data_IF_428795343346
#
_entry.id   IF_428795343346
#
_cell.length_a   1.000
_cell.length_b   1.000
_cell.length_c   1.000
_cell.angle_alpha   90.00
_cell.angle_beta   90.00
_cell.angle_gamma   90.00
#
_symmetry.space_group_name_H-M   'P 1'
#
loop_
_entity.id
_entity.type
_entity.pdbx_description
1 polymer ?
#
# COMPACT_ATOMS: atom_id res chain seq x y z
N UNK A 1 6.34 47.45 -11.76
CA UNK A 1 7.19 48.54 -10.87
C UNK A 1 6.33 49.95 -10.62
N UNK A 2 5.70 50.10 -9.28
CA UNK A 2 7.27 49.71 -8.30
C UNK A 2 6.23 49.65 -6.82
N UNK A 3 7.28 48.81 -6.00
CA UNK A 3 6.86 49.63 -4.44
C UNK A 3 5.58 50.42 -3.45
N UNK A 4 4.93 49.90 -2.79
CA UNK A 4 4.50 50.86 -2.00
C UNK A 4 4.91 50.06 -0.72
N UNK A 5 6.27 50.61 -0.14
CA UNK A 5 6.69 50.19 1.37
C UNK A 5 6.49 51.35 2.42
N UNK A 6 5.37 51.33 3.57
CA UNK A 6 5.67 51.87 4.65
C UNK A 6 5.36 51.34 6.05
N UNK A 7 5.69 50.89 6.42
CA UNK A 7 5.54 50.36 8.14
C UNK A 7 5.40 51.48 8.99
N UNK A 8 5.12 51.44 10.30
CA UNK A 8 4.94 50.72 11.22
C UNK A 8 3.73 50.86 12.38
N UNK A 9 2.95 50.04 12.82
CA UNK A 9 2.62 50.00 14.31
C UNK A 9 3.46 50.07 15.25
N UNK A 10 3.19 51.68 15.81
CA UNK A 10 3.70 51.41 17.64
C UNK A 10 2.46 51.56 18.14
N UNK A 11 2.48 50.64 19.10
CA UNK A 11 1.76 50.55 20.61
C UNK A 11 2.73 50.41 21.60
N UNK A 12 2.26 51.43 22.86
CA UNK A 12 3.27 51.72 23.98
C UNK A 12 1.97 51.38 25.10
N UNK A 13 2.06 50.60 25.83
CA UNK A 13 2.12 50.29 27.22
C UNK A 13 2.37 50.95 28.24
N UNK A 14 1.76 51.64 29.02
CA UNK A 14 2.59 52.50 30.41
C UNK A 14 2.73 52.16 31.67
N UNK A 15 4.06 52.76 32.18
CA UNK A 15 4.10 52.60 33.71
C UNK A 15 3.19 53.29 34.44
N UNK A 16 2.46 52.24 35.93
CA UNK A 16 2.20 52.67 37.06
C UNK A 16 3.14 51.97 37.85
N UNK A 17 3.34 53.27 39.14
CA UNK A 17 3.93 53.15 40.24
C UNK A 17 2.87 53.55 41.02
N UNK A 18 2.51 52.97 42.42
CA UNK A 18 3.65 53.33 43.77
C UNK A 18 3.16 52.27 44.68
N UNK A 19 3.77 52.39 46.08
CA UNK A 19 4.24 51.14 47.14
C UNK A 19 3.23 51.16 47.97
N UNK A 20 3.38 49.95 48.86
CA UNK A 20 2.93 49.90 50.55
C UNK A 20 3.48 48.73 51.09
N UNK A 21 4.75 48.86 51.73
CA UNK A 21 4.50 48.27 52.96
C UNK A 21 4.76 46.47 53.03
N UNK A 22 5.96 45.64 53.57
CA UNK A 22 6.43 44.48 54.04
C UNK A 22 5.51 44.26 55.26
N UNK A 23 5.01 42.86 55.50
CA UNK A 23 5.36 42.40 57.13
C UNK A 23 6.20 40.91 56.50
N UNK A 24 7.45 40.94 57.75
CA UNK A 24 8.02 39.65 57.34
C UNK A 24 7.42 38.49 57.32
N UNK A 25 7.42 37.60 57.06
CA UNK A 25 6.89 36.11 57.08
C UNK A 25 8.18 35.21 57.11
N UNK A 26 8.45 34.37 58.22
CA UNK A 26 9.53 33.78 58.34
C UNK A 26 9.10 32.53 56.86
N UNK A 27 10.70 32.50 55.80
CA UNK A 27 10.81 31.34 55.09
C UNK A 27 11.07 30.44 55.70
N UNK A 28 10.49 29.10 55.95
CA UNK A 28 10.66 27.92 56.58
C UNK A 28 11.01 27.46 55.07
N UNK A 29 12.02 27.27 54.49
CA UNK A 29 12.72 25.97 53.46
C UNK A 29 12.41 25.18 53.92
N UNK A 30 11.31 24.79 53.30
CA UNK A 30 10.84 23.52 52.55
C UNK A 30 11.71 23.13 51.44
N UNK A 31 12.62 22.16 52.24
CA UNK A 31 13.27 21.38 51.08
C UNK A 31 12.62 20.36 50.81
N UNK A 32 11.96 20.26 49.87
CA UNK A 32 10.87 19.40 49.27
C UNK A 32 11.78 19.04 48.30
N UNK A 33 13.02 17.21 48.18
CA UNK A 33 13.41 16.58 47.28
C UNK A 33 13.41 16.65 45.79
N UNK A 34 13.54 17.61 44.98
CA UNK A 34 13.13 17.21 43.56
C UNK A 34 13.74 16.55 43.04
N UNK A 35 13.61 15.40 43.28
CA UNK A 35 14.42 14.13 43.06
C UNK A 35 13.96 12.78 42.64
N UNK A 36 12.60 12.54 43.04
CA UNK A 36 11.82 11.41 42.71
C UNK A 36 10.54 11.52 41.46
N UNK A 37 10.44 12.88 40.96
CA UNK A 37 9.20 12.84 40.11
C UNK A 37 9.75 13.24 38.72
N UNK A 38 11.08 12.47 38.55
CA UNK A 38 11.79 12.40 36.75
C UNK A 38 12.37 11.17 36.50
N UNK A 39 11.70 10.12 37.32
CA UNK A 39 12.34 8.90 36.97
C UNK A 39 11.37 8.16 36.80
N UNK A 40 9.94 8.30 36.99
CA UNK A 40 9.23 7.61 36.77
C UNK A 40 8.12 7.91 34.96
N UNK A 41 8.77 8.65 34.58
CA UNK A 41 8.19 9.21 32.97
C UNK A 41 9.54 9.10 32.07
N UNK A 42 10.78 8.62 32.70
CA UNK A 42 11.61 8.19 31.48
C UNK A 42 11.30 6.99 30.93
N UNK A 43 10.72 5.58 31.58
CA UNK A 43 10.79 4.36 31.54
C UNK A 43 9.53 3.97 30.48
N UNK A 44 9.53 5.37 30.06
CA UNK A 44 7.47 5.09 28.97
C UNK A 44 7.83 5.42 27.84
N UNK A 45 9.00 6.25 27.37
CA UNK A 45 9.43 7.04 26.05
C UNK A 45 10.30 6.39 24.90
N UNK A 46 10.68 4.89 25.12
CA UNK A 46 11.89 4.36 24.17
C UNK A 46 11.60 2.76 24.67
N UNK A 47 10.21 2.58 24.24
CA UNK A 47 9.97 1.38 23.71
C UNK A 47 9.47 1.62 22.33
N UNK A 48 10.61 1.78 21.52
CA UNK A 48 10.55 1.45 20.00
C UNK A 48 9.98 0.20 19.34
N UNK A 49 8.10 0.02 19.48
CA UNK A 49 7.81 -0.72 19.55
C UNK A 49 8.13 -2.03 18.22
N UNK A 50 8.96 -2.50 18.45
CA UNK A 50 9.36 -3.76 17.62
C UNK A 50 8.99 -3.94 16.74
N UNK A 51 8.88 -3.87 15.56
CA UNK A 51 7.90 -4.24 14.78
C UNK A 51 8.14 -6.16 14.56
N UNK A 52 6.75 -6.72 14.37
CA UNK A 52 6.67 -8.06 13.92
C UNK A 52 7.55 -9.15 12.65
N UNK A 53 8.38 -10.05 12.87
CA UNK A 53 9.29 -10.06 12.21
C UNK A 53 8.56 -10.33 11.00
N UNK A 54 9.37 -10.32 9.75
CA UNK A 54 8.73 -10.91 8.68
C UNK A 54 8.84 -12.76 8.50
N UNK A 55 8.23 -13.22 7.91
CA UNK A 55 7.52 -14.38 7.83
C UNK A 55 7.71 -15.30 6.56
N UNK A 56 8.68 -16.08 6.16
CA UNK A 56 8.54 -16.66 4.73
C UNK A 56 7.53 -18.28 4.95
N UNK A 57 6.57 -17.48 3.56
CA UNK A 57 5.56 -18.38 3.28
C UNK A 57 5.57 -19.07 2.76
N UNK A 58 5.22 -20.38 2.20
CA UNK A 58 5.51 -21.38 1.65
C UNK A 58 4.47 -22.62 1.64
N UNK A 59 4.99 -23.94 1.13
CA UNK A 59 4.40 -25.18 1.58
C UNK A 59 2.80 -25.16 1.58
N UNK A 60 1.94 -26.35 2.20
CA UNK A 60 0.63 -25.79 1.63
C UNK A 60 -0.27 -24.98 2.07
N UNK A 61 0.12 -23.74 2.66
CA UNK A 61 0.23 -22.97 2.56
C UNK A 61 -0.25 -21.91 1.23
N UNK A 62 0.31 -22.00 0.55
CA UNK A 62 0.28 -21.45 -1.10
C UNK A 62 0.33 -22.39 -2.33
N UNK A 63 -0.56 -23.17 -1.97
CA UNK A 63 -0.72 -24.42 -3.00
C UNK A 63 -1.94 -23.39 -3.77
N UNK A 64 -1.35 -22.86 -5.24
CA UNK A 64 -2.32 -23.24 -5.97
C UNK A 64 -3.68 -24.36 -6.49
N UNK A 65 -4.70 -23.78 -7.67
CA UNK A 65 -5.70 -25.16 -7.63
C UNK A 65 -5.00 -25.51 -8.82
N UNK A 66 -4.14 -25.10 -9.59
CA UNK A 66 -3.50 -25.74 -10.73
C UNK A 66 -2.21 -26.74 -9.76
N UNK A 67 -2.06 -26.42 -8.86
CA UNK A 67 -0.95 -27.65 -7.79
C UNK A 67 0.41 -26.38 -7.84
N UNK A 68 0.69 -25.65 -8.33
CA UNK A 68 1.53 -25.14 -8.34
C UNK A 68 2.15 -24.61 -6.44
N UNK A 69 3.04 -24.54 -6.10
CA UNK A 69 3.65 -23.96 -5.02
C UNK A 69 4.44 -22.62 -5.36
N UNK A 70 3.55 -21.79 -4.53
CA UNK A 70 4.38 -20.07 -4.34
C UNK A 70 4.95 -20.31 -3.13
N UNK A 71 5.56 -19.07 -3.15
CA UNK A 71 6.41 -18.43 -1.94
C UNK A 71 5.97 -17.12 -1.85
N UNK A 72 6.29 -16.82 -0.58
CA UNK A 72 6.37 -15.26 -0.49
C UNK A 72 7.20 -15.00 0.73
N UNK A 73 6.81 -13.66 1.49
CA UNK A 73 7.42 -12.79 2.70
C UNK A 73 6.02 -12.42 2.94
N UNK A 74 5.78 -12.32 3.95
CA UNK A 74 4.55 -11.51 5.04
C UNK A 74 5.16 -10.99 5.85
N UNK A 75 4.65 -10.00 6.02
CA UNK A 75 4.66 -8.71 7.35
C UNK A 75 3.78 -8.52 7.85
N UNK A 76 3.60 -8.84 8.98
CA UNK A 76 2.17 -8.33 9.46
C UNK A 76 2.10 -7.24 9.91
N UNK A 77 0.91 -7.14 9.91
CA UNK A 77 0.11 -5.48 9.98
C UNK A 77 0.36 -5.04 12.02
N UNK A 78 0.26 -3.70 12.12
CA UNK A 78 0.86 -3.16 13.64
C UNK A 78 -0.57 -2.86 14.04
N UNK A 79 -1.82 -2.70 13.44
CA UNK A 79 -2.99 -1.85 13.55
C UNK A 79 -4.15 -2.85 13.62
N UNK A 80 -4.19 -4.39 13.77
CA UNK A 80 -5.02 -5.20 13.91
C UNK A 80 -5.76 -5.63 12.87
N UNK A 81 -7.38 -5.36 13.27
CA UNK A 81 -8.52 -5.09 12.21
C UNK A 81 -8.58 -3.68 11.22
N UNK A 82 -7.72 -2.81 11.95
CA UNK A 82 -7.69 -1.34 10.84
C UNK A 82 -5.99 -1.65 9.97
N UNK A 83 -5.26 -2.78 10.49
CA UNK A 83 -4.43 -3.31 9.09
C UNK A 83 -4.70 -3.45 7.99
N UNK A 84 -4.47 -2.26 6.82
CA UNK A 84 -4.34 -2.18 5.09
C UNK A 84 -3.48 -3.48 4.70
N UNK A 85 -3.93 -4.77 4.37
CA UNK A 85 -3.02 -5.44 3.54
C UNK A 85 -3.02 -5.23 2.12
N UNK A 86 -1.50 -4.60 1.86
CA UNK A 86 -1.13 -4.76 0.64
C UNK A 86 -0.46 -5.81 0.17
N UNK A 87 -0.46 -5.84 -1.16
CA UNK A 87 -0.03 -7.50 -2.14
C UNK A 87 1.04 -6.78 -2.78
N UNK A 88 2.54 -6.88 -2.71
CA UNK A 88 3.88 -6.39 -4.07
C UNK A 88 4.11 -7.36 -5.43
N UNK A 89 3.44 -7.30 -6.70
CA UNK A 89 3.61 -7.74 -7.59
C UNK A 89 5.04 -7.19 -7.87
N UNK A 90 5.77 -8.29 -8.16
CA UNK A 90 7.55 -7.43 -9.00
C UNK A 90 6.87 -8.00 -10.66
N UNK A 91 8.35 -7.11 -11.47
CA UNK A 91 8.15 -6.59 -12.43
C UNK A 91 8.33 -8.24 -13.34
N UNK A 92 8.33 -8.52 -14.58
CA UNK A 92 9.37 -9.51 -15.49
C UNK A 92 10.54 -9.98 -15.02
N UNK A 93 10.54 -11.14 -14.67
CA UNK A 93 12.41 -12.06 -14.31
C UNK A 93 12.66 -10.86 -12.99
N UNK A 94 11.41 -10.29 -12.72
CA UNK A 94 11.88 -9.80 -10.61
C UNK A 94 11.78 -11.01 -9.57
N UNK A 95 12.08 -10.55 -8.38
CA UNK A 95 11.23 -11.62 -7.31
C UNK A 95 10.83 -11.24 -6.38
N UNK A 96 10.70 -11.41 -5.16
CA UNK A 96 10.12 -10.53 -3.74
C UNK A 96 10.93 -9.70 -3.44
N UNK A 97 12.12 -10.15 -3.31
CA UNK A 97 13.17 -9.74 -2.43
C UNK A 97 13.33 -7.92 -2.45
N UNK A 98 13.15 -7.92 -3.99
CA UNK A 98 13.02 -6.31 -4.89
C UNK A 98 12.06 -5.47 -4.04
N UNK A 99 11.01 -6.44 -3.44
CA UNK A 99 10.05 -5.34 -2.45
C UNK A 99 10.29 -5.02 -0.84
N UNK A 100 11.52 -6.10 -0.28
CA UNK A 100 11.61 -5.84 0.85
C UNK A 100 11.66 -4.42 1.75
N UNK A 101 12.42 -3.76 1.44
CA UNK A 101 12.70 -2.19 1.45
C UNK A 101 11.23 -1.19 1.15
N UNK A 102 10.19 -1.41 0.67
CA UNK A 102 8.88 -0.56 0.41
C UNK A 102 8.15 -1.57 1.64
N UNK A 103 8.05 -2.65 1.80
CA UNK A 103 7.09 -3.78 2.10
C UNK A 103 7.53 -3.56 3.84
N UNK A 104 8.85 -3.25 3.95
CA UNK A 104 9.25 -2.70 5.53
C UNK A 104 8.71 -1.27 6.20
N UNK A 105 9.26 -0.48 5.16
CA UNK A 105 8.47 0.45 4.94
C UNK A 105 7.17 1.30 5.18
N UNK A 106 6.39 0.38 4.25
CA UNK A 106 4.95 0.42 4.75
C UNK A 106 4.41 -0.52 5.80
N UNK A 107 4.86 -1.33 6.41
CA UNK A 107 4.72 -1.90 7.86
C UNK A 107 4.94 -0.98 8.99
N UNK A 108 5.92 -0.38 8.83
CA UNK A 108 6.61 0.46 9.47
C UNK A 108 6.07 2.13 10.08
N UNK A 109 5.30 2.43 8.86
CA UNK A 109 5.11 4.05 8.39
C UNK A 109 3.78 3.59 8.43
N UNK A 110 2.80 2.83 8.29
CA UNK A 110 1.49 3.15 8.05
C UNK A 110 0.76 2.13 8.81
N UNK A 111 1.66 0.74 9.31
CA UNK A 111 0.85 -0.55 10.20
C UNK A 111 0.35 -1.31 9.21
N UNK A 112 0.84 -1.59 7.84
CA UNK A 112 0.07 -2.42 6.80
C UNK A 112 0.71 -3.73 6.92
N UNK A 113 -0.26 -4.90 6.64
CA UNK A 113 0.18 -6.24 6.63
C UNK A 113 0.57 -6.05 4.93
N UNK A 114 1.78 -6.80 4.80
CA UNK A 114 2.76 -6.77 3.82
C UNK A 114 2.49 -7.85 3.53
N UNK A 115 2.02 -8.40 2.15
CA UNK A 115 2.38 -9.74 1.37
C UNK A 115 3.31 -9.77 0.25
N UNK A 116 4.33 -10.29 0.10
CA UNK A 116 5.35 -9.74 -1.38
C UNK A 116 5.47 -11.63 -1.85
N UNK A 117 4.51 -11.84 -2.81
CA UNK A 117 4.40 -13.21 -3.54
C UNK A 117 6.10 -13.40 -4.46
N UNK A 118 6.76 -13.93 -4.71
CA UNK A 118 7.43 -14.87 -5.87
C UNK A 118 6.20 -15.07 -7.04
N UNK A 119 5.75 -14.63 -7.80
CA UNK A 119 4.78 -14.93 -8.87
C UNK A 119 5.33 -15.96 -9.94
N UNK A 120 4.49 -17.04 -10.05
CA UNK A 120 4.65 -18.38 -10.68
C UNK A 120 5.75 -18.33 -12.10
N UNK A 121 6.80 -19.12 -11.93
CA UNK A 121 7.78 -19.30 -12.87
C UNK A 121 8.97 -18.35 -12.81
N UNK A 122 9.02 -17.91 -11.33
CA UNK A 122 9.78 -16.32 -11.04
C UNK A 122 10.28 -16.79 -9.31
N UNK A 123 11.51 -16.08 -8.76
CA UNK A 123 11.85 -17.03 -7.60
C UNK A 123 12.06 -17.93 -7.35
N UNK A 124 11.32 -18.16 -6.15
CA UNK A 124 11.28 -19.40 -5.42
C UNK A 124 9.86 -20.40 -5.96
N UNK A 125 8.99 -19.88 -6.90
CA UNK A 125 7.78 -20.22 -7.39
C UNK A 125 7.62 -21.05 -8.73
N UNK A 126 8.67 -21.64 -8.54
CA UNK A 126 8.97 -22.28 -9.65
C UNK A 126 8.61 -24.28 -9.96
N UNK A 127 7.71 -24.37 -8.54
CA UNK A 127 7.88 -25.85 -8.34
C UNK A 127 6.43 -26.49 -8.96
N UNK A 128 5.77 -27.44 -9.54
CA UNK A 128 4.84 -27.71 -9.09
C UNK A 128 4.64 -29.21 -8.22
N UNK A 129 4.37 -29.95 -7.15
CA UNK A 129 4.39 -30.67 -6.44
C UNK A 129 3.78 -31.88 -6.92
N UNK A 130 3.00 -32.16 -8.31
CA UNK A 130 2.48 -32.95 -8.98
C UNK A 130 3.64 -33.68 -10.48
N UNK A 131 4.49 -33.41 -10.10
CA UNK A 131 5.80 -33.84 -11.08
C UNK A 131 5.39 -33.10 -12.92
N UNK A 132 5.55 -32.27 -12.29
CA UNK A 132 5.87 -30.79 -13.32
C UNK A 132 6.90 -30.51 -13.40
N UNK A 133 7.79 -30.42 -14.52
CA UNK A 133 9.08 -30.46 -14.69
C UNK A 133 9.37 -28.57 -14.03
N UNK A 134 10.14 -27.88 -13.40
CA UNK A 134 10.69 -26.23 -12.96
C UNK A 134 10.01 -25.44 -14.20
N UNK A 135 9.06 -25.42 -13.73
CA UNK A 135 8.82 -23.61 -14.11
C UNK A 135 9.86 -22.86 -15.40
N UNK A 136 9.58 -22.44 -16.03
CA UNK A 136 10.76 -21.35 -16.74
C UNK A 136 9.96 -20.02 -17.17
N UNK A 137 10.04 -18.61 -16.74
CA UNK A 137 9.65 -17.68 -16.78
C UNK A 137 9.33 -17.62 -17.55
N UNK A 138 10.97 -17.91 -18.82
CA UNK A 138 11.27 -17.35 -20.34
C UNK A 138 10.62 -17.99 -21.31
N UNK A 139 9.75 -19.17 -21.11
CA UNK A 139 8.90 -19.84 -21.80
C UNK A 139 7.53 -19.85 -21.87
N UNK A 140 7.24 -18.86 -20.90
CA UNK A 140 5.66 -18.75 -20.15
C UNK A 140 4.89 -18.25 -21.47
N UNK A 141 3.72 -19.21 -21.98
CA UNK A 141 2.95 -18.61 -22.53
C UNK A 141 2.14 -17.63 -22.14
N UNK A 142 0.60 -17.11 -22.56
CA UNK A 142 0.05 -16.01 -22.34
C UNK A 142 -1.26 -16.75 -21.51
N UNK A 143 -1.33 -18.26 -21.57
CA UNK A 143 -2.13 -18.63 -20.52
C UNK A 143 -1.68 -18.52 -18.76
N UNK A 144 -0.14 -18.57 -19.00
CA UNK A 144 0.05 -18.46 -17.40
C UNK A 144 0.14 -17.35 -16.54
N UNK A 145 -0.10 -16.29 -17.41
CA UNK A 145 -0.23 -14.69 -16.96
C UNK A 145 -1.57 -14.50 -16.64
N UNK A 146 -2.81 -15.26 -17.14
CA UNK A 146 -3.88 -15.48 -16.84
C UNK A 146 -4.22 -16.14 -15.93
N UNK A 147 -3.18 -17.53 -15.35
CA UNK A 147 -3.24 -18.45 -14.33
C UNK A 147 -2.69 -17.42 -12.97
N UNK A 148 -1.92 -16.25 -13.51
CA UNK A 148 -1.25 -15.78 -12.51
C UNK A 148 -2.61 -14.88 -11.85
N UNK A 149 -2.81 -13.75 -12.08
CA UNK A 149 -4.13 -13.38 -12.55
C UNK A 149 -5.52 -13.88 -11.71
N UNK A 150 -5.35 -15.07 -11.50
CA UNK A 150 -6.90 -15.94 -11.29
C UNK A 150 -6.03 -16.51 -10.37
N UNK A 151 -5.26 -17.63 -10.62
CA UNK A 151 -5.00 -19.00 -9.52
C UNK A 151 -4.00 -18.12 -8.61
N UNK A 152 -2.88 -17.67 -8.68
CA UNK A 152 -1.96 -17.17 -7.68
C UNK A 152 -2.57 -16.21 -7.38
N UNK A 153 -3.44 -15.38 -7.71
CA UNK A 153 -4.14 -14.09 -6.72
C UNK A 153 -5.31 -14.60 -5.83
N UNK A 154 -6.03 -15.55 -6.17
CA UNK A 154 -6.80 -16.56 -5.11
C UNK A 154 -6.66 -17.19 -4.10
N UNK A 155 -4.96 -17.73 -4.43
CA UNK A 155 -4.27 -18.67 -3.63
C UNK A 155 -3.39 -17.46 -2.10
N UNK A 156 -2.69 -16.38 -2.86
CA UNK A 156 -2.27 -14.84 -1.87
C UNK A 156 -3.88 -14.50 -0.94
N UNK A 157 -4.58 -14.17 -1.84
CA UNK A 157 -6.36 -13.99 -1.05
C UNK A 157 -6.52 -15.06 -0.21
N UNK A 158 -6.81 -16.44 -0.19
CA UNK A 158 -6.90 -17.41 0.91
C UNK A 158 -5.93 -17.10 2.45
N UNK A 159 -4.84 -16.80 1.66
CA UNK A 159 -3.80 -16.56 2.89
C UNK A 159 -4.36 -15.52 3.47
N UNK A 160 -4.59 -14.25 2.86
CA UNK A 160 -5.02 -12.71 3.64
C UNK A 160 -6.73 -13.08 4.18
N UNK A 161 -7.04 -14.00 3.76
CA UNK A 161 -8.79 -14.18 4.44
C UNK A 161 -8.17 -14.97 5.90
N UNK A 162 -6.94 -16.12 5.69
CA UNK A 162 -6.97 -16.35 7.35
C UNK A 162 -6.57 -15.59 8.37
N UNK A 163 -5.23 -14.41 8.05
CA UNK A 163 -4.73 -13.67 8.34
C UNK A 163 -6.11 -12.35 8.87
N UNK A 164 -7.16 -12.20 8.06
CA UNK A 164 -8.13 -11.16 8.72
C UNK A 164 -9.44 -11.95 9.47
N UNK A 165 -9.27 -13.35 9.34
CA UNK A 165 -9.96 -13.78 10.43
C UNK A 165 -9.42 -14.20 11.89
N UNK A 166 -8.12 -14.17 12.12
CA UNK A 166 -7.12 -13.84 13.12
C UNK A 166 -6.75 -12.68 13.35
N UNK A 167 -7.81 -11.46 12.66
CA UNK A 167 -7.68 -10.48 13.33
C UNK A 167 -6.80 -9.31 13.15
N UNK A 168 -5.61 -10.34 12.24
CA UNK A 168 -4.41 -9.63 12.38
C UNK A 168 -4.55 -8.23 10.64
N UNK A 169 -5.59 -8.50 10.34
CA UNK A 169 -5.44 -7.23 8.73
C UNK A 169 -7.21 -6.93 9.15
N UNK A 170 -7.34 -6.25 7.57
CA UNK A 170 -9.21 -5.63 7.25
C UNK A 170 -8.61 -6.26 5.66
N UNK A 171 -9.00 -7.37 5.31
CA UNK A 171 -9.37 -8.24 3.77
C UNK A 171 -9.67 -6.60 3.24
N UNK A 172 -10.82 -6.12 3.53
CA UNK A 172 -12.34 -4.86 2.79
C UNK A 172 -11.10 -3.48 2.47
N UNK A 173 -10.10 -3.90 2.87
CA UNK A 173 -8.84 -2.28 2.82
C UNK A 173 -8.07 -2.85 1.85
N UNK A 174 -8.01 -4.18 1.10
CA UNK A 174 -7.09 -4.37 0.27
C UNK A 174 -6.54 -3.57 -1.18
N UNK A 175 -4.89 -3.39 -0.80
CA UNK A 175 -4.45 -3.05 -2.03
C UNK A 175 -3.33 -3.75 -2.67
N UNK A 176 -3.50 -3.49 -4.60
CA UNK A 176 -2.45 -4.44 -5.19
C UNK A 176 -1.20 -3.23 -5.75
N UNK A 177 0.16 -3.49 -5.67
CA UNK A 177 0.97 -2.90 -5.65
C UNK A 177 1.54 -3.72 -7.16
N UNK A 178 1.56 -3.04 -8.44
CA UNK A 178 2.53 -4.18 -9.65
C UNK A 178 2.96 -3.39 -10.28
N UNK A 179 3.73 -3.76 -10.83
CA UNK A 179 5.62 -3.10 -11.45
C UNK A 179 5.40 -3.77 -12.72
N UNK A 180 5.30 -3.23 -13.96
CA UNK A 180 5.29 -3.60 -15.44
C UNK A 180 4.09 -4.74 -15.46
N UNK A 181 4.43 -6.40 -15.43
CA UNK A 181 3.97 -7.76 -15.74
C UNK A 181 2.53 -7.42 -14.35
N UNK A 182 3.24 -7.19 -13.17
CA UNK A 182 2.88 -6.98 -12.11
C UNK A 182 1.45 -6.15 -12.21
N UNK A 183 1.52 -5.26 -12.47
CA UNK A 183 0.40 -4.09 -12.76
C UNK A 183 -0.66 -4.96 -13.71
N UNK A 184 -0.35 -5.47 -14.73
CA UNK A 184 -1.15 -6.13 -15.34
C UNK A 184 -1.99 -7.22 -14.27
N UNK A 185 -1.66 -8.17 -14.11
CA UNK A 185 -1.82 -9.05 -12.95
C UNK A 185 -3.15 -8.67 -11.79
N UNK A 186 -2.40 -7.53 -11.81
CA UNK A 186 -2.88 -6.71 -10.23
C UNK A 186 -4.42 -6.22 -11.09
N UNK A 187 -4.51 -5.85 -12.11
CA UNK A 187 -6.18 -5.57 -12.55
C UNK A 187 -6.30 -6.17 -13.14
N UNK A 188 -6.44 -7.27 -13.84
CA UNK A 188 -7.06 -8.64 -14.22
C UNK A 188 -7.56 -9.12 -12.97
N UNK A 189 -6.92 -9.47 -11.97
CA UNK A 189 -7.30 -9.68 -10.53
C UNK A 189 -8.43 -8.88 -10.12
N UNK A 190 -7.92 -7.87 -9.95
CA UNK A 190 -9.18 -6.57 -9.32
C UNK A 190 -10.40 -6.89 -10.03
N UNK A 191 -10.66 -7.08 -11.48
CA UNK A 191 -11.75 -7.46 -12.19
C UNK A 191 -12.14 -8.71 -11.66
N UNK A 192 -11.27 -9.73 -11.22
CA UNK A 192 -11.91 -10.71 -10.90
C UNK A 192 -12.62 -10.78 -9.58
N UNK A 193 -11.88 -10.36 -8.65
CA UNK A 193 -12.42 -9.98 -7.09
C UNK A 193 -14.03 -9.45 -7.26
N UNK A 194 -14.37 -8.49 -7.92
CA UNK A 194 -14.81 -7.64 -8.08
C UNK A 194 -16.48 -8.13 -9.15
N UNK A 195 -15.63 -9.24 -9.69
CA UNK A 195 -17.10 -9.69 -10.56
C UNK A 195 -17.73 -11.27 -10.04
N UNK A 196 -16.82 -12.23 -9.25
CA UNK A 196 -17.02 -13.30 -9.63
C UNK A 196 -17.70 -13.63 -8.12
N UNK A 197 -18.95 -14.08 -7.77
CA UNK A 197 -19.52 -14.23 -6.81
C UNK A 197 -18.77 -15.24 -5.89
N UNK A 198 -18.32 -15.04 -4.66
CA UNK A 198 -18.22 -15.82 -3.34
C UNK A 198 -18.83 -16.45 -2.38
N UNK A 199 -18.96 -17.28 -1.80
CA UNK A 199 -20.18 -17.83 -1.07
C UNK A 199 -19.24 -18.25 0.59
N UNK A 200 -19.14 -16.85 1.10
CA UNK A 200 -18.55 -15.84 2.04
C UNK A 200 -19.35 -15.62 3.08
N UNK A 201 -19.33 -16.37 4.80
CA UNK A 201 -20.69 -15.71 5.35
C UNK A 201 -22.11 -15.74 4.97
N UNK A 202 -22.19 -16.83 4.36
CA UNK A 202 -23.44 -16.42 3.46
C UNK A 202 -24.34 -15.36 2.33
N UNK A 203 -23.13 -14.46 2.07
CA UNK A 203 -23.37 -13.90 0.50
C UNK A 203 -23.08 -13.93 -0.32
N UNK A 204 -23.81 -14.87 -1.26
CA UNK A 204 -23.43 -15.33 -2.35
C UNK A 204 -23.02 -13.73 -3.64
N UNK A 205 -22.02 -13.20 -3.28
CA UNK A 205 -21.47 -12.00 -3.68
C UNK A 205 -20.83 -11.74 -3.73
N UNK A 206 -19.96 -11.18 -4.75
CA UNK A 206 -18.17 -10.53 -4.85
C UNK A 206 -17.58 -10.29 -3.95
N UNK A 207 -16.58 -10.57 -3.31
CA UNK A 207 -15.84 -10.49 -2.39
C UNK A 207 -15.47 -8.69 -2.42
N UNK A 208 -15.23 -8.06 -3.37
CA UNK A 208 -14.54 -6.73 -4.04
C UNK A 208 -13.90 -5.74 -2.94
N UNK A 209 -12.84 -6.80 -2.53
CA UNK A 209 -11.62 -6.84 -1.44
C UNK A 209 -10.63 -5.74 -2.05
N UNK A 210 -10.66 -5.45 -3.42
CA UNK A 210 -9.59 -4.49 -3.74
C UNK A 210 -10.00 -3.21 -3.90
N UNK A 211 -9.62 -2.62 -3.07
CA UNK A 211 -9.99 -0.80 -3.05
C UNK A 211 -9.31 -0.11 -3.44
N UNK A 212 -7.76 -0.60 -3.78
CA UNK A 212 -6.99 0.41 -4.50
C UNK A 212 -5.77 -0.37 -5.44
N UNK A 213 -5.55 -0.29 -6.52
CA UNK A 213 -4.49 -0.34 -7.40
C UNK A 213 -3.29 0.80 -7.67
N UNK A 214 -2.14 -0.01 -7.36
CA UNK A 214 -0.81 0.77 -7.82
C UNK A 214 -0.19 0.04 -8.86
N UNK A 215 0.08 1.20 -9.80
CA UNK A 215 0.44 0.17 -11.21
C UNK A 215 1.94 1.20 -11.44
N UNK A 216 3.28 0.75 -11.06
CA UNK A 216 4.45 1.26 -11.56
C UNK A 216 5.31 0.58 -13.38
N UNK A 217 5.15 1.48 -13.78
CA UNK A 217 5.48 1.46 -15.27
C UNK A 217 4.61 0.14 -15.92
N UNK A 218 3.06 0.40 -15.99
CA UNK A 218 2.15 -0.23 -16.37
C UNK A 218 2.83 -0.58 -18.21
N UNK A 219 2.88 -1.65 -18.63
CA UNK A 219 2.70 -1.87 -20.25
C UNK A 219 1.21 -1.80 -20.71
N UNK A 220 0.91 -1.31 -21.21
CA UNK A 220 -0.43 -1.43 -22.15
C UNK A 220 -0.92 -2.51 -22.30
N UNK A 221 0.19 -3.71 -22.72
CA UNK A 221 -0.48 -4.84 -23.11
C UNK A 221 0.71 -5.72 -22.49
N UNK A 222 1.08 -6.98 -21.62
CA UNK A 222 2.15 -7.49 -21.14
C UNK A 222 1.88 -8.87 -21.82
N UNK A 223 2.17 -8.95 -22.92
CA UNK A 223 2.31 -10.81 -23.33
C UNK A 223 0.94 -11.24 -23.60
N UNK A 224 0.22 -10.29 -23.94
CA UNK A 224 -1.46 -10.91 -24.28
C UNK A 224 -2.27 -10.54 -23.24
N UNK A 225 -2.02 -9.90 -22.69
CA UNK A 225 -2.84 -9.21 -21.10
C UNK A 225 -3.51 -7.70 -21.24
N UNK A 226 -4.02 -7.17 -22.57
CA UNK A 226 -4.13 -5.45 -22.45
C UNK A 226 -4.47 -5.12 -21.28
N UNK A 227 -4.36 -3.62 -20.84
CA UNK A 227 -5.03 -2.94 -19.64
C UNK A 227 -6.48 -2.68 -19.77
N UNK A 228 -6.74 -2.35 -20.65
CA UNK A 228 -7.97 -2.19 -21.49
C UNK A 228 -8.99 -2.90 -20.97
N UNK A 229 -8.93 -4.19 -20.79
CA UNK A 229 -9.55 -5.47 -20.47
C UNK A 229 -10.48 -5.31 -19.37
N UNK A 230 -9.72 -5.28 -18.29
CA UNK A 230 -9.63 -4.99 -16.87
C UNK A 230 -10.39 -3.81 -16.38
N UNK A 231 -9.73 -2.43 -17.14
CA UNK A 231 -9.94 -1.09 -16.51
C UNK A 231 -10.97 -0.53 -17.52
N UNK A 232 -11.47 -1.03 -18.43
CA UNK A 232 -12.84 -0.87 -19.00
C UNK A 232 -13.72 -1.20 -18.53
N UNK A 233 -14.04 -1.94 -17.49
CA UNK A 233 -15.06 -2.76 -16.43
C UNK A 233 -15.60 -1.56 -15.90
N UNK A 234 -16.73 -1.38 -15.48
CA UNK A 234 -17.49 0.04 -14.57
C UNK A 234 -17.03 0.05 -13.26
N UNK A 235 -17.26 -1.72 -12.37
CA UNK A 235 -17.05 -2.21 -11.53
C UNK A 235 -15.17 -1.99 -11.23
N UNK A 236 -14.29 -1.93 -11.88
CA UNK A 236 -12.87 -1.07 -11.74
C UNK A 236 -12.91 0.27 -12.10
N UNK A 237 -13.15 0.85 -12.73
CA UNK A 237 -12.83 1.89 -13.49
C UNK A 237 -13.21 3.15 -12.41
N UNK A 238 -14.51 2.75 -11.78
CA UNK A 238 -15.24 3.98 -11.30
C UNK A 238 -15.13 3.44 -9.28
N UNK A 239 -14.77 2.56 -9.03
CA UNK A 239 -15.18 1.88 -7.57
C UNK A 239 -13.60 1.74 -7.30
N UNK A 240 -12.40 1.57 -7.62
CA UNK A 240 -11.28 1.11 -7.06
C UNK A 240 -10.05 2.55 -7.07
N UNK A 241 -9.80 3.18 -5.98
CA UNK A 241 -8.83 4.21 -5.97
C UNK A 241 -7.73 3.87 -7.08
N UNK A 242 -6.88 4.41 -7.88
CA UNK A 242 -5.59 4.18 -8.38
C UNK A 242 -4.53 5.01 -8.53
N UNK A 243 -3.54 4.93 -8.38
CA UNK A 243 -2.24 5.37 -8.48
C UNK A 243 -0.86 5.27 -10.06
N UNK A 244 -1.12 5.57 -10.72
CA UNK A 244 -0.28 5.12 -11.60
C UNK A 244 1.23 6.11 -11.66
N UNK A 245 1.96 5.80 -12.03
CA UNK A 245 3.58 5.90 -11.78
C UNK A 245 4.60 5.68 -12.82
N UNK A 246 5.19 6.91 -13.93
CA UNK A 246 5.99 6.07 -14.75
C UNK A 246 7.23 7.23 -14.83
N UNK A 247 8.37 6.35 -14.76
CA UNK A 247 9.85 7.38 -15.40
C UNK A 247 9.56 8.33 -16.26
N UNK A 248 9.60 9.54 -16.07
CA UNK A 248 9.20 11.05 -17.50
C UNK A 248 10.50 10.79 -18.14
N UNK A 249 12.01 10.09 -18.04
CA UNK A 249 12.54 10.03 -19.03
C UNK A 249 12.84 8.58 -19.72
N UNK A 250 12.19 8.15 -19.55
CA UNK A 250 11.60 6.57 -20.31
C UNK A 250 10.66 6.60 -21.34
N UNK A 251 10.22 7.01 -22.02
CA UNK A 251 9.34 7.17 -23.38
C UNK A 251 8.31 6.15 -23.39
N UNK A 252 8.79 5.30 -23.34
CA UNK A 252 7.80 3.90 -23.55
C UNK A 252 6.82 3.85 -22.47
N UNK A 253 7.90 3.68 -21.39
CA UNK A 253 6.80 3.20 -20.32
C UNK A 253 5.93 4.31 -19.75
N UNK A 254 6.12 5.48 -20.03
CA UNK A 254 5.46 6.95 -20.05
C UNK A 254 4.38 6.85 -20.45
N UNK A 255 4.34 6.41 -21.71
CA UNK A 255 3.43 6.69 -22.92
C UNK A 255 2.45 5.83 -22.91
N UNK A 256 2.86 4.47 -22.34
CA UNK A 256 2.16 3.21 -21.63
C UNK A 256 1.11 3.94 -20.51
N UNK A 257 1.80 4.32 -19.45
CA UNK A 257 1.02 4.92 -18.23
C UNK A 257 0.02 6.18 -18.04
N UNK A 258 0.76 6.83 -19.59
CA UNK A 258 -0.38 7.87 -19.83
C UNK A 258 -1.83 7.49 -20.86
N UNK A 259 -1.43 5.96 -21.20
CA UNK A 259 -2.52 5.40 -22.08
C UNK A 259 -3.33 4.95 -20.72
N UNK A 260 -2.97 4.39 -19.97
CA UNK A 260 -3.80 3.78 -18.75
C UNK A 260 -4.52 5.26 -18.05
N UNK A 261 -4.02 5.93 -17.89
CA UNK A 261 -4.38 7.30 -17.18
C UNK A 261 -5.87 8.22 -18.07
N UNK A 262 -5.35 7.98 -19.06
CA UNK A 262 -6.38 8.55 -20.52
C UNK A 262 -7.70 7.69 -20.03
N UNK A 263 -7.60 6.82 -20.20
CA UNK A 263 -8.85 5.63 -20.21
C UNK A 263 -9.35 5.84 -19.10
N UNK A 264 -9.09 6.08 -17.86
CA UNK A 264 -10.21 6.06 -16.62
C UNK A 264 -10.14 7.71 -16.22
N UNK A 265 -9.45 8.38 -16.21
CA UNK A 265 -9.33 10.22 -15.77
C UNK A 265 -10.65 10.48 -15.39
N UNK A 266 -11.74 10.40 -16.73
CA UNK A 266 -13.37 10.68 -16.69
C UNK A 266 -13.86 9.95 -15.91
N UNK A 267 -13.52 8.98 -15.39
CA UNK A 267 -14.33 7.96 -13.92
C UNK A 267 -13.96 8.02 -13.02
N UNK A 268 -13.07 9.11 -12.61
CA UNK A 268 -12.75 9.66 -11.36
C UNK A 268 -13.03 11.17 -10.99
N UNK A 269 -12.77 11.35 -9.90
CA UNK A 269 -12.99 13.15 -9.57
C UNK A 269 -11.93 14.03 -10.09
N UNK A 270 -12.13 14.94 -10.53
CA UNK A 270 -11.50 15.75 -11.07
C UNK A 270 -10.27 15.91 -10.22
N UNK A 271 -9.16 16.00 -10.67
CA UNK A 271 -8.17 16.36 -9.63
C UNK A 271 -7.84 18.04 -9.73
N UNK A 272 -8.32 18.71 -10.62
CA UNK A 272 -8.28 20.31 -10.94
C UNK A 272 -9.36 21.05 -9.91
N UNK A 273 -10.52 20.32 -9.68
CA UNK A 273 -11.74 20.63 -8.42
C UNK A 273 -11.40 20.13 -7.28
N UNK A 274 -10.90 18.47 -7.33
CA UNK A 274 -11.01 18.26 -5.84
C UNK A 274 -10.17 17.95 -4.81
N UNK A 275 -10.63 18.65 -3.68
CA UNK A 275 -9.63 18.54 -2.45
C UNK A 275 -8.52 17.00 -2.40
N UNK A 276 -7.27 17.04 -1.92
CA UNK A 276 -6.60 16.17 -1.98
C UNK A 276 -7.17 14.81 -1.23
N UNK A 277 -8.15 14.78 -0.29
CA UNK A 277 -8.94 13.64 0.40
C UNK A 277 -9.92 13.11 -0.72
N UNK A 278 -10.39 13.81 -0.99
CA UNK A 278 -11.30 13.56 -2.30
C UNK A 278 -11.36 12.79 -3.33
N UNK A 279 -9.82 12.61 -4.25
CA UNK A 279 -9.00 12.74 -4.99
C UNK A 279 -8.88 11.12 -4.69
N UNK A 280 -9.05 10.13 -6.09
CA UNK A 280 -9.32 8.67 -6.06
C UNK A 280 -8.50 8.13 -7.27
N UNK A 281 -8.11 8.97 -8.15
CA UNK A 281 -6.85 8.99 -9.13
C UNK A 281 -5.90 9.92 -9.07
N UNK A 282 -4.47 9.38 -9.19
CA UNK A 282 -3.27 10.31 -8.80
C UNK A 282 -2.14 9.20 -10.16
N UNK A 283 -1.69 10.32 -10.56
CA UNK A 283 -0.85 10.42 -11.60
C UNK A 283 1.11 10.65 -11.74
N UNK A 284 1.87 9.90 -11.19
CA UNK A 284 3.39 9.81 -11.13
C UNK A 284 4.10 10.03 -11.98
N UNK A 285 5.18 11.11 -12.38
CA UNK A 285 6.15 11.54 -13.62
C UNK A 285 7.10 11.47 -12.68
N UNK A 286 8.13 10.49 -11.94
CA UNK A 286 9.42 11.23 -11.64
C UNK A 286 10.42 11.26 -12.49
N UNK A 287 11.49 12.55 -12.22
CA UNK A 287 12.55 12.34 -13.43
C UNK A 287 13.69 11.47 -13.39
N UNK A 288 13.15 10.24 -13.91
CA UNK A 288 14.03 9.35 -14.03
C UNK A 288 14.09 8.41 -15.38
N UNK A 289 14.68 7.58 -15.46
CA UNK A 289 14.51 6.37 -16.96
C UNK A 289 14.61 5.08 -16.38
N UNK A 290 14.51 5.11 -14.57
CA UNK A 290 14.08 3.62 -13.90
C UNK A 290 12.44 3.62 -14.49
N UNK A 291 12.24 2.04 -14.48
CA UNK A 291 11.09 1.44 -14.91
C UNK A 291 10.60 0.50 -13.44
N UNK A 292 9.58 0.21 -13.05
CA UNK A 292 9.01 -1.16 -12.34
C UNK A 292 9.72 -0.71 -10.65
N UNK A 293 10.32 -1.98 -10.54
CA UNK A 293 10.91 -1.90 -9.19
C UNK A 293 11.62 -1.43 -9.10
N UNK A 294 12.63 -0.78 -9.95
CA UNK A 294 13.97 0.08 -10.35
C UNK A 294 13.89 1.23 -9.61
N UNK A 295 12.54 1.96 -9.46
CA UNK A 295 12.69 3.11 -9.33
C UNK A 295 12.42 3.11 -7.64
N UNK A 296 12.60 1.74 -6.98
CA UNK A 296 12.21 1.63 -5.19
C UNK A 296 13.64 1.93 -4.64
N UNK A 297 13.80 2.36 -3.69
CA UNK A 297 15.26 2.30 -2.68
C UNK A 297 15.69 3.33 -3.47
N UNK A 298 15.57 4.59 -4.36
CA UNK A 298 16.21 5.43 -5.52
C UNK A 298 16.27 7.07 -4.42
N UNK A 299 17.36 7.63 -4.08
CA UNK A 299 17.23 8.45 -3.43
C UNK A 299 16.67 9.33 -4.04
N UNK A 300 15.67 10.65 -3.36
CA UNK A 300 15.38 11.65 -4.23
C UNK A 300 13.76 11.15 -5.58
N UNK A 301 13.48 9.89 -5.65
CA UNK A 301 12.39 9.92 -5.78
C UNK A 301 11.28 9.86 -5.62
N UNK A 302 11.24 9.70 -4.24
CA UNK A 302 10.15 9.52 -3.18
C UNK A 302 8.84 8.91 -3.31
N UNK A 303 9.38 7.91 -4.08
CA UNK A 303 8.56 6.99 -4.52
C UNK A 303 7.80 6.12 -3.53
N UNK A 304 8.42 5.69 -2.39
CA UNK A 304 7.71 4.99 -1.31
C UNK A 304 6.90 6.29 -0.75
N UNK A 305 7.20 7.12 -0.31
CA UNK A 305 6.32 8.23 0.57
C UNK A 305 5.02 8.36 -0.09
N UNK A 306 5.22 8.60 -1.42
CA UNK A 306 4.27 9.21 -2.40
C UNK A 306 3.02 7.56 -2.49
N UNK A 307 3.80 6.09 -2.50
CA UNK A 307 2.91 5.02 -1.92
C UNK A 307 2.31 5.22 -0.67
N UNK A 308 3.03 5.31 0.03
CA UNK A 308 2.32 5.54 1.90
C UNK A 308 0.99 6.15 1.65
N UNK A 309 1.10 7.48 1.10
CA UNK A 309 0.57 8.46 1.20
C UNK A 309 -0.94 8.06 0.40
N UNK A 310 -0.33 7.52 -1.07
CA UNK A 310 -1.89 7.08 -1.59
C UNK A 310 -2.99 6.09 -0.76
N UNK A 311 -2.12 5.38 0.08
CA UNK A 311 -2.72 4.69 0.99
C UNK A 311 -3.29 4.83 2.30
N UNK A 312 -2.68 5.82 2.52
CA UNK A 312 -3.02 6.50 3.92
C UNK A 312 -4.10 7.63 3.80
N UNK A 313 -4.59 7.90 2.58
CA UNK A 313 -5.94 8.56 1.91
C UNK A 313 -7.02 7.91 1.35
N UNK A 314 -6.14 6.58 0.73
CA UNK A 314 -7.44 6.14 0.44
C UNK A 314 -8.17 5.11 1.15
N UNK A 315 -7.31 4.33 2.02
CA UNK A 315 -7.52 2.86 2.74
C UNK A 315 -7.38 3.23 4.24
N UNK A 316 -6.05 3.86 4.77
CA UNK A 316 -6.45 4.19 6.44
C UNK A 316 -7.04 5.12 6.98
N UNK A 317 -7.54 6.52 6.14
CA UNK A 317 -8.40 7.42 6.03
C UNK A 317 -9.59 7.22 5.95
N UNK A 318 -10.23 5.84 5.35
CA UNK A 318 -11.40 5.52 4.78
C UNK A 318 -12.12 4.06 5.52
N UNK A 319 -13.45 4.72 5.96
CA UNK A 319 -13.96 3.67 6.56
C UNK A 319 -14.39 2.30 6.04
N UNK A 320 -13.79 1.31 6.21
CA UNK A 320 -14.12 -0.05 5.74
C UNK A 320 -14.06 -1.34 6.70
N UNK A 321 -15.59 -1.18 7.33
CA UNK A 321 -16.28 -2.30 8.48
C UNK A 321 -15.26 -3.51 8.04
N UNK A 322 -14.37 -3.94 9.40
CA UNK A 322 -13.73 -5.33 9.46
C UNK A 322 -14.96 -6.51 9.40
N UNK A 323 -15.07 -7.23 8.48
CA UNK A 323 -15.43 -8.58 9.24
C UNK A 323 -14.71 -10.02 8.72
N UNK A 324 -15.37 -10.80 9.40
CA UNK A 324 -15.06 -12.31 9.38
C UNK A 324 -15.57 -12.99 7.85
N UNK A 325 -14.56 -13.63 7.41
CA UNK A 325 -14.88 -13.95 5.77
C UNK A 325 -15.43 -15.54 5.87
N UNK A 326 -14.77 -16.34 6.87
CA UNK A 326 -15.11 -17.79 6.80
C UNK A 326 -16.35 -18.13 7.54
N UNK A 327 -17.64 -18.54 6.83
CA UNK A 327 -18.94 -19.22 7.18
C UNK A 327 -19.12 -19.83 8.63
N UNK A 328 -19.54 -19.11 9.23
CA UNK A 328 -20.01 -20.54 10.91
C UNK A 328 -20.04 -21.58 10.05
N UNK A 329 -19.09 -22.68 9.87
CA UNK A 329 -19.31 -24.31 9.78
C UNK A 329 -20.55 -24.27 10.81
#
# INVERSE_FOLDING_TARGET
>A
MTSERRCPLIVEVARGSSPRRLPVFAAIALVVPLGAARLAWAENADQEKKLPPAEEVAGSDLVTSDGLQLSATFYPGTEGRESVPVVLLHMWKGDRKEYAGLALYLQREKGCAVLVPDLRGHGESTQSPFGGGKLDAAKMGTDQFYLMAYNDMETLRKFLVDRNDKEELNLKKLCIVGAEMGAAVAAYYAAYDWTTPRREADRAAASQDVKALIMISPDWDFKGLPLNKPLANPLVRSQISMMIVAGKEDPKSLADARRVYNLITRYHVDPETAELDQRDLFFGEPPTKLEGTKMLGVKGLNLEPAIARFIELRLVDKPYPWYRRAGKK
#
